data_IF_304348507208
#
_entry.id   IF_304348507208
#
_cell.length_a   1.000
_cell.length_b   1.000
_cell.length_c   1.000
_cell.angle_alpha   90.00
_cell.angle_beta   90.00
_cell.angle_gamma   90.00
#
_symmetry.space_group_name_H-M   'P 1'
#
loop_
_entity.id
_entity.type
_entity.pdbx_description
1 polymer ?
#
# COMPACT_ATOMS: atom_id res chain seq x y z
N UNK A 1 55.34 -5.28 10.90
CA UNK A 1 53.36 -5.83 11.50
C UNK A 1 52.40 -5.43 11.05
N UNK A 2 52.19 -5.87 9.81
CA UNK A 2 51.03 -5.61 8.97
C UNK A 2 50.09 -6.30 9.59
N UNK A 3 48.78 -5.99 10.00
CA UNK A 3 48.03 -6.75 10.70
C UNK A 3 46.56 -6.85 9.82
N UNK A 4 46.98 -8.05 9.04
CA UNK A 4 45.57 -8.54 8.27
C UNK A 4 45.10 -9.11 9.09
N UNK A 5 43.97 -9.51 8.77
CA UNK A 5 42.47 -9.99 9.03
C UNK A 5 41.27 -8.97 9.77
N UNK A 6 40.15 -9.52 8.64
CA UNK A 6 39.98 -9.97 7.96
C UNK A 6 38.53 -9.71 7.31
N UNK A 7 38.57 -9.95 5.98
CA UNK A 7 36.75 -9.66 5.27
C UNK A 7 35.95 -10.23 6.04
N UNK A 8 34.80 -9.32 5.97
CA UNK A 8 33.90 -10.17 6.59
C UNK A 8 32.36 -9.41 7.40
N UNK A 9 32.26 -8.18 6.48
CA UNK A 9 31.23 -7.40 7.05
C UNK A 9 30.55 -6.46 6.10
N UNK A 10 29.95 -7.63 4.60
CA UNK A 10 29.18 -7.33 4.00
C UNK A 10 28.21 -7.82 3.33
N UNK A 11 26.93 -8.52 4.02
CA UNK A 11 25.61 -9.15 3.74
C UNK A 11 24.37 -9.29 4.56
N UNK A 12 24.12 -7.49 4.97
CA UNK A 12 23.16 -7.21 5.42
C UNK A 12 22.75 -5.87 4.92
N UNK A 13 22.53 -5.79 3.30
CA UNK A 13 22.68 -4.67 2.96
C UNK A 13 21.76 -4.97 1.67
N UNK A 14 21.38 -6.16 1.28
CA UNK A 14 20.60 -7.00 0.03
C UNK A 14 19.74 -7.64 0.65
N UNK A 15 18.73 -6.69 1.08
CA UNK A 15 17.04 -6.99 1.16
C UNK A 15 16.25 -6.16 0.81
N UNK A 16 16.72 -4.83 0.58
CA UNK A 16 16.00 -3.23 0.47
C UNK A 16 15.84 -3.36 -0.63
N UNK A 17 16.78 -3.67 -2.28
CA UNK A 17 16.15 -2.69 -3.49
C UNK A 17 15.57 -3.39 -3.83
N UNK A 18 15.17 -5.19 -3.94
CA UNK A 18 14.04 -5.36 -4.68
C UNK A 18 12.70 -5.02 -4.16
N UNK A 19 11.94 -4.62 -3.30
CA UNK A 19 11.33 -4.05 -2.58
C UNK A 19 10.94 -2.62 -3.44
N UNK A 20 11.80 -1.93 -3.97
CA UNK A 20 11.59 -0.78 -3.85
C UNK A 20 11.02 -0.58 -5.31
N UNK A 21 11.13 -1.15 -6.66
CA UNK A 21 9.90 -1.00 -7.37
C UNK A 21 8.98 -1.22 -7.61
N UNK A 22 8.40 -2.12 -6.71
CA UNK A 22 6.35 -2.53 -5.95
C UNK A 22 6.04 -0.91 -5.45
N UNK A 23 6.66 -0.34 -4.56
CA UNK A 23 6.13 1.11 -4.45
C UNK A 23 6.00 2.42 -5.22
N UNK A 24 6.78 2.26 -6.25
CA UNK A 24 6.96 3.36 -7.38
C UNK A 24 5.80 3.54 -8.55
N UNK A 25 4.65 2.63 -8.58
CA UNK A 25 3.84 2.77 -9.72
C UNK A 25 2.20 2.53 -8.73
N UNK A 26 2.37 3.33 -8.03
CA UNK A 26 0.68 3.52 -7.54
C UNK A 26 0.25 4.85 -8.05
N UNK A 27 -0.85 4.27 -9.25
CA UNK A 27 -1.89 5.16 -10.32
C UNK A 27 -3.16 5.21 -10.18
N UNK A 28 -4.32 5.96 -10.90
CA UNK A 28 -5.37 5.65 -10.52
C UNK A 28 -5.82 4.10 -10.85
N UNK A 29 -4.88 3.80 -12.03
CA UNK A 29 -5.05 2.54 -13.13
C UNK A 29 -4.55 1.48 -12.36
N UNK A 30 -3.45 1.79 -11.81
CA UNK A 30 -2.44 0.07 -11.07
C UNK A 30 -2.26 0.24 -9.38
N UNK A 31 -3.44 -0.10 -8.89
CA UNK A 31 -3.38 -0.59 -7.35
C UNK A 31 -2.42 -1.89 -7.03
N UNK A 32 -1.66 -2.08 -6.02
CA UNK A 32 -1.02 -2.73 -4.99
C UNK A 32 -2.10 -4.42 -5.10
N UNK A 33 -1.36 -5.90 -5.12
CA UNK A 33 -1.61 -7.29 -5.50
C UNK A 33 -3.13 -7.16 -4.32
N UNK A 34 -4.07 -7.82 -4.91
CA UNK A 34 -5.47 -7.87 -3.13
C UNK A 34 -5.04 -8.77 -2.80
N UNK A 35 -5.42 -8.84 -1.38
CA UNK A 35 -4.63 -9.54 -0.42
C UNK A 35 -5.57 -10.44 -0.11
N UNK A 36 -4.96 -12.24 0.24
CA UNK A 36 -6.57 -12.50 0.41
C UNK A 36 -7.24 -12.99 1.40
N UNK A 37 -8.69 -13.52 1.64
CA UNK A 37 -9.49 -13.29 2.43
C UNK A 37 -9.25 -14.44 3.98
N UNK A 38 -7.77 -15.08 3.44
CA UNK A 38 -7.40 -15.90 4.84
C UNK A 38 -6.54 -14.86 5.20
N UNK A 39 -5.54 -14.29 4.65
CA UNK A 39 -4.37 -13.16 5.04
C UNK A 39 -5.13 -11.86 5.64
N UNK A 40 -6.39 -11.67 5.32
CA UNK A 40 -6.84 -10.57 6.37
C UNK A 40 -7.41 -10.51 7.50
N UNK A 41 -7.75 -11.88 7.41
CA UNK A 41 -8.01 -12.89 8.64
C UNK A 41 -6.89 -13.05 9.60
N UNK A 42 -6.01 -12.98 9.16
CA UNK A 42 -4.68 -13.63 10.08
C UNK A 42 -4.24 -12.48 10.51
N UNK A 43 -3.76 -11.56 9.89
CA UNK A 43 -3.71 -10.08 10.10
C UNK A 43 -4.61 -8.92 10.85
N UNK A 44 -6.10 -9.63 11.13
CA UNK A 44 -7.14 -8.92 12.17
C UNK A 44 -7.59 -7.66 11.69
N UNK A 45 -7.81 -7.64 10.20
CA UNK A 45 -7.87 -6.54 9.46
C UNK A 45 -9.50 -5.92 9.62
N UNK A 46 -10.07 -5.15 10.72
CA UNK A 46 -11.01 -4.78 11.06
C UNK A 46 -12.27 -4.41 9.63
N UNK A 47 -13.18 -5.02 9.44
CA UNK A 47 -13.82 -4.60 8.15
C UNK A 47 -13.98 -3.30 7.00
N UNK A 48 -13.82 -1.94 8.24
CA UNK A 48 -13.55 -0.65 7.16
C UNK A 48 -12.60 -0.75 6.25
N UNK A 49 -11.52 -1.75 6.69
CA UNK A 49 -10.17 -1.56 5.98
C UNK A 49 -9.70 -2.55 5.22
N UNK A 50 -10.73 -3.58 4.88
CA UNK A 50 -10.86 -4.36 3.80
C UNK A 50 -10.86 -3.85 2.54
N UNK A 51 -10.38 -2.93 2.28
CA UNK A 51 -10.45 -2.20 0.89
C UNK A 51 -9.35 -2.56 0.02
N UNK A 52 -9.01 -2.26 -1.47
CA UNK A 52 -7.94 -2.35 -2.45
C UNK A 52 -6.85 -2.00 -1.91
N UNK A 53 -6.93 -1.61 -0.94
CA UNK A 53 -5.38 -0.98 -0.29
C UNK A 53 -5.15 -1.39 1.13
N UNK A 54 -5.88 -2.64 1.52
CA UNK A 54 -5.47 -3.57 2.39
C UNK A 54 -3.87 -4.29 2.64
N UNK A 55 -3.47 -4.95 1.22
CA UNK A 55 -2.35 -5.19 1.22
C UNK A 55 -1.33 -4.33 1.60
N UNK A 56 -1.14 -2.85 1.78
CA UNK A 56 -0.15 -2.24 2.34
C UNK A 56 -0.55 -1.45 3.82
N UNK A 57 -1.66 -1.94 4.48
CA UNK A 57 -1.98 -1.93 5.66
C UNK A 57 -0.99 -2.72 6.63
N UNK A 58 -1.02 -4.00 6.38
CA UNK A 58 -0.02 -5.51 6.85
C UNK A 58 1.24 -4.65 7.15
N UNK A 59 1.77 -4.55 6.21
CA UNK A 59 3.49 -4.09 6.65
C UNK A 59 3.61 -2.45 7.48
N UNK A 60 2.40 -1.71 6.98
CA UNK A 60 2.33 0.15 8.34
C UNK A 60 1.77 -0.64 9.48
N UNK A 61 1.10 -1.97 10.11
CA UNK A 61 0.65 -2.18 11.05
C UNK A 61 1.86 -3.14 12.00
N UNK A 62 2.61 -4.01 10.79
CA UNK A 62 4.07 -3.85 11.44
C UNK A 62 5.04 -3.28 12.21
N UNK A 63 5.16 -2.24 11.36
CA UNK A 63 6.29 -1.02 11.30
C UNK A 63 5.68 -0.73 12.44
N UNK A 64 4.71 -0.12 13.07
CA UNK A 64 3.85 0.43 14.11
C UNK A 64 3.95 -0.85 15.61
N UNK A 65 3.92 -2.05 15.38
CA UNK A 65 4.43 -2.42 16.25
C UNK A 65 5.33 -3.14 17.05
N UNK A 66 6.30 -2.80 15.81
CA UNK A 66 8.12 -2.97 16.18
C UNK A 66 8.48 -1.44 16.52
N UNK A 67 8.12 -0.54 16.04
CA UNK A 67 8.16 0.95 16.44
C UNK A 67 7.30 1.64 17.32
N UNK A 68 6.79 0.85 18.68
CA UNK A 68 5.72 1.06 19.47
C UNK A 68 5.89 3.05 19.98
N UNK A 69 6.95 3.02 20.22
CA UNK A 69 7.06 4.45 20.70
C UNK A 69 7.46 5.66 19.83
N UNK A 70 7.87 5.39 18.28
CA UNK A 70 8.66 6.26 17.33
C UNK A 70 7.21 6.43 16.43
N UNK A 71 6.57 7.03 16.69
CA UNK A 71 5.11 7.27 15.83
C UNK A 71 5.73 8.15 14.14
N UNK A 72 6.92 8.55 14.08
CA UNK A 72 7.51 8.79 12.85
C UNK A 72 8.39 7.75 12.05
N UNK A 73 8.43 6.95 12.77
CA UNK A 73 9.22 5.86 12.16
C UNK A 73 8.72 5.22 11.07
N UNK A 74 7.64 5.29 10.48
CA UNK A 74 6.59 4.67 9.64
C UNK A 74 5.90 5.60 8.62
N UNK A 75 6.73 6.40 8.41
CA UNK A 75 6.16 7.62 7.38
C UNK A 75 6.34 7.26 6.45
N UNK A 76 6.85 6.31 5.63
CA UNK A 76 7.31 6.19 3.92
C UNK A 76 5.51 4.80 4.19
N UNK A 77 5.83 4.15 5.15
CA UNK A 77 4.38 3.06 4.56
C UNK A 77 2.81 3.65 5.02
N UNK A 78 3.17 4.70 5.84
CA UNK A 78 1.54 5.66 6.00
C UNK A 78 1.45 6.44 4.79
N UNK A 79 2.72 7.13 4.02
CA UNK A 79 2.40 7.78 2.87
C UNK A 79 2.07 6.66 1.50
N UNK A 80 2.58 5.70 1.71
CA UNK A 80 1.95 4.87 0.28
C UNK A 80 0.79 4.20 0.71
N UNK A 81 0.21 3.86 1.87
CA UNK A 81 -1.69 3.67 2.41
C UNK A 81 -2.35 4.60 1.97
N UNK A 82 -2.07 5.70 2.51
CA UNK A 82 -3.30 7.25 2.00
C UNK A 82 -2.61 7.09 0.75
N UNK A 83 -1.68 7.37 -0.08
CA UNK A 83 -1.23 7.88 -2.06
C UNK A 83 -2.50 6.48 -2.16
N UNK A 84 -2.42 5.44 -1.82
CA UNK A 84 -3.30 4.35 -2.25
C UNK A 84 -5.07 4.13 -2.22
N UNK A 85 -5.44 4.90 -0.69
CA UNK A 85 -6.84 5.51 -0.34
C UNK A 85 -7.42 6.92 -1.22
N UNK A 86 -6.27 7.37 -1.69
CA UNK A 86 -6.43 8.38 -2.34
C UNK A 86 -6.79 8.32 -3.86
N UNK A 87 -5.85 7.50 -4.33
CA UNK A 87 -6.19 6.81 -6.04
C UNK A 87 -7.46 5.91 -6.12
N UNK A 88 -7.92 5.01 -5.05
CA UNK A 88 -8.98 4.58 -5.01
C UNK A 88 -10.29 5.43 -5.11
N UNK A 89 -10.07 6.35 -3.93
CA UNK A 89 -11.10 7.11 -4.18
C UNK A 89 -11.77 8.27 -5.55
N UNK A 90 -11.13 8.66 -5.76
CA UNK A 90 -10.36 9.22 -7.36
C UNK A 90 -11.19 8.30 -8.32
N UNK A 91 -10.97 7.37 -8.70
CA UNK A 91 -11.44 5.82 -9.28
C UNK A 91 -12.68 5.67 -8.66
N UNK A 92 -13.49 6.12 -7.86
CA UNK A 92 -14.43 5.88 -7.35
C UNK A 92 -15.17 7.17 -8.01
N UNK A 93 -15.22 7.97 -7.86
CA UNK A 93 -15.56 9.55 -8.10
C UNK A 93 -15.72 9.45 -9.94
N UNK A 94 -14.90 9.03 -10.15
CA UNK A 94 -15.01 8.46 -11.86
C UNK A 94 -16.13 8.03 -12.23
N UNK A 95 -16.15 6.46 -10.91
CA UNK A 95 -17.31 5.89 -11.47
C UNK A 95 -18.52 6.15 -11.69
N UNK A 96 -18.62 7.28 -10.57
CA UNK A 96 -20.06 7.86 -9.97
C UNK A 96 -20.66 8.90 -11.30
N UNK A 97 -19.00 9.69 -11.83
CA UNK A 97 -19.49 10.65 -12.92
C UNK A 97 -20.17 9.79 -13.97
N UNK A 98 -19.17 8.72 -14.56
CA UNK A 98 -19.80 8.07 -15.56
C UNK A 98 -21.30 7.53 -15.35
N UNK A 99 -21.62 6.82 -14.07
CA UNK A 99 -23.12 6.81 -13.97
C UNK A 99 -23.83 7.85 -13.94
N UNK A 100 -23.31 8.86 -13.33
CA UNK A 100 -24.38 9.98 -13.35
C UNK A 100 -24.70 10.07 -15.26
N UNK A 101 -23.62 10.52 -15.87
CA UNK A 101 -23.87 10.83 -17.15
C UNK A 101 -24.99 10.01 -17.82
N UNK A 102 -24.61 8.34 -17.78
CA UNK A 102 -26.16 7.43 -18.51
C UNK A 102 -26.90 8.05 -17.70
N UNK A 103 -27.17 8.01 -16.71
CA UNK A 103 -29.06 8.48 -16.00
C UNK A 103 -29.41 9.20 -16.86
N UNK A 104 -28.52 10.86 -16.79
CA UNK A 104 -28.84 12.29 -18.00
C UNK A 104 -29.42 11.34 -19.44
N UNK A 105 -28.95 9.82 -19.68
CA UNK A 105 -28.98 10.11 -20.64
C UNK A 105 -29.86 9.13 -21.58
N UNK A 106 -30.13 8.03 -20.16
CA UNK A 106 -31.61 7.43 -20.09
C UNK A 106 -32.42 8.44 -20.19
N UNK A 107 -32.28 9.12 -19.26
CA UNK A 107 -33.78 10.42 -18.76
C UNK A 107 -34.04 11.06 -20.22
N UNK A 108 -32.57 11.76 -20.95
CA UNK A 108 -33.22 12.13 -22.19
C UNK A 108 -34.00 11.23 -23.55
N UNK A 109 -34.29 10.06 -23.30
CA UNK A 109 -34.63 8.93 -24.44
C UNK A 109 -36.22 8.57 -24.02
N UNK A 110 -36.55 9.05 -22.78
CA UNK A 110 -38.16 8.93 -22.79
C UNK A 110 -38.29 10.42 -23.06
#
# INVERSE_FOLDING_TARGET
>A
MEWSIPIGLEINRKINSENSHFFRKMSVTEFPPLLSNEEMKKNKIPLAYRDRCAGLLVPLNKCRKEGWYMPWNCVNERHAYEECQYLDFKRRVKELEELKEKLKQEQKSD
#
